data_IF_936476051840
#
_entry.id   IF_936476051840
#
_cell.length_a   1.000
_cell.length_b   1.000
_cell.length_c   1.000
_cell.angle_alpha   90.00
_cell.angle_beta   90.00
_cell.angle_gamma   90.00
#
_symmetry.space_group_name_H-M   'P 1'
#
loop_
_entity.id
_entity.type
_entity.pdbx_description
1 polymer ?
#
# COMPACT_ATOMS: atom_id res chain seq x y z
N UNK A 1 -43.80 -15.12 4.28
CA UNK A 1 -42.67 -14.59 3.14
C UNK A 1 -41.44 -13.94 4.02
N UNK A 2 -41.49 -14.01 5.15
CA UNK A 2 -40.55 -13.12 6.45
C UNK A 2 -39.16 -14.29 6.80
N UNK A 3 -39.34 -15.35 6.79
CA UNK A 3 -38.22 -16.67 7.25
C UNK A 3 -37.57 -16.74 5.90
N UNK A 4 -37.27 -16.31 5.21
CA UNK A 4 -36.36 -16.37 4.12
C UNK A 4 -35.36 -15.97 4.14
N UNK A 5 -35.61 -14.32 4.12
CA UNK A 5 -34.84 -13.07 3.59
C UNK A 5 -33.53 -13.24 5.38
N UNK A 6 -34.10 -13.81 6.83
CA UNK A 6 -33.03 -13.72 7.68
C UNK A 6 -32.53 -15.09 7.61
N UNK A 7 -32.40 -16.22 6.46
CA UNK A 7 -31.71 -17.00 6.22
C UNK A 7 -30.92 -16.51 5.36
N UNK A 8 -30.96 -15.82 4.30
CA UNK A 8 -30.21 -15.39 3.71
C UNK A 8 -28.85 -13.92 4.22
N UNK A 9 -29.48 -13.12 5.27
CA UNK A 9 -28.49 -12.17 5.89
C UNK A 9 -27.41 -13.39 6.48
N UNK A 10 -28.07 -14.18 7.03
CA UNK A 10 -26.43 -15.23 7.46
C UNK A 10 -25.21 -15.57 6.94
N UNK A 11 -25.53 -15.41 5.32
CA UNK A 11 -24.85 -15.80 4.95
C UNK A 11 -23.96 -14.42 4.58
N UNK A 12 -24.19 -13.08 3.97
CA UNK A 12 -23.60 -12.53 3.80
C UNK A 12 -22.73 -11.60 5.25
N UNK A 13 -23.32 -11.68 6.25
CA UNK A 13 -23.04 -11.01 7.41
C UNK A 13 -22.86 -12.34 8.69
N UNK A 14 -21.85 -12.88 8.50
CA UNK A 14 -21.29 -13.69 10.04
C UNK A 14 -21.35 -12.89 11.09
N UNK A 15 -22.28 -13.05 12.05
CA UNK A 15 -22.45 -12.52 13.30
C UNK A 15 -21.46 -12.77 13.96
N UNK A 16 -20.63 -11.72 14.82
CA UNK A 16 -19.50 -11.99 15.56
C UNK A 16 -20.26 -12.78 16.77
N UNK A 17 -20.69 -13.87 16.86
CA UNK A 17 -20.53 -14.99 17.46
C UNK A 17 -19.18 -15.98 18.63
N UNK A 18 -19.44 -15.71 19.19
CA UNK A 18 -18.25 -16.31 20.00
C UNK A 18 -17.47 -17.55 19.61
N UNK A 19 -16.33 -17.53 19.14
CA UNK A 19 -15.58 -18.86 18.06
C UNK A 19 -15.81 -19.70 19.12
N UNK A 20 -16.01 -20.47 20.00
CA UNK A 20 -15.81 -21.76 21.34
C UNK A 20 -16.67 -22.80 20.63
N UNK A 21 -17.87 -22.59 20.17
CA UNK A 21 -18.69 -23.85 19.86
C UNK A 21 -18.38 -24.17 18.63
N UNK A 22 -17.89 -23.83 17.11
CA UNK A 22 -17.96 -24.38 16.01
C UNK A 22 -16.50 -25.73 15.75
N UNK A 23 -16.59 -26.66 15.88
CA UNK A 23 -16.06 -27.66 15.80
C UNK A 23 -16.92 -28.94 15.65
N UNK A 24 -18.11 -28.66 15.10
CA UNK A 24 -18.62 -29.86 14.19
C UNK A 24 -18.75 -29.27 13.02
N UNK A 25 -18.38 -30.85 12.04
CA UNK A 25 -19.01 -30.11 10.84
C UNK A 25 -20.14 -29.98 10.18
N UNK A 26 -20.67 -29.29 10.15
CA UNK A 26 -21.82 -28.69 9.64
C UNK A 26 -21.54 -28.86 8.26
N UNK A 27 -22.80 -29.58 7.68
CA UNK A 27 -23.01 -29.79 6.04
C UNK A 27 -22.74 -28.22 5.28
N UNK A 28 -21.78 -27.49 4.16
CA UNK A 28 -22.37 -27.03 3.39
C UNK A 28 -23.91 -26.42 3.12
N UNK A 29 -24.42 -25.57 3.65
CA UNK A 29 -25.86 -25.34 3.28
C UNK A 29 -26.08 -25.29 1.44
N UNK A 30 -26.61 -25.80 0.70
CA UNK A 30 -26.70 -25.23 -1.01
C UNK A 30 -26.42 -24.52 -1.15
N UNK A 31 -25.98 -24.06 -2.34
CA UNK A 31 -26.01 -22.55 -3.00
C UNK A 31 -27.39 -22.02 -3.64
N UNK A 32 -27.29 -20.77 -3.18
CA UNK A 32 -28.17 -20.69 -3.55
C UNK A 32 -28.41 -19.26 -4.24
N UNK A 33 -29.23 -19.62 -5.27
CA UNK A 33 -29.24 -17.87 -6.47
C UNK A 33 -30.33 -16.98 -6.11
N UNK A 34 -29.71 -15.70 -5.72
CA UNK A 34 -30.58 -14.39 -5.48
C UNK A 34 -31.45 -13.76 -6.78
N UNK A 35 -32.46 -13.36 -6.72
CA UNK A 35 -33.29 -12.40 -8.20
C UNK A 35 -32.69 -10.99 -7.67
N UNK A 36 -32.91 -10.66 -9.11
CA UNK A 36 -32.26 -9.02 -8.79
C UNK A 36 -33.06 -8.43 -7.99
N UNK A 37 -34.20 -8.74 -8.11
CA UNK A 37 -35.30 -7.40 -7.23
C UNK A 37 -35.06 -7.73 -5.48
N UNK A 38 -34.85 -8.83 -5.33
CA UNK A 38 -34.50 -9.30 -3.99
C UNK A 38 -33.28 -8.83 -3.47
N UNK A 39 -32.37 -8.94 -4.31
CA UNK A 39 -31.00 -8.42 -4.10
C UNK A 39 -30.94 -6.98 -3.71
N UNK A 40 -31.32 -6.25 -4.86
CA UNK A 40 -31.57 -4.83 -4.48
C UNK A 40 -32.11 -4.19 -3.59
N UNK A 41 -32.88 -4.93 -2.96
CA UNK A 41 -33.84 -4.55 -1.37
C UNK A 41 -33.16 -5.21 -0.24
N UNK A 42 -31.74 -5.84 -0.72
CA UNK A 42 -31.03 -5.95 0.30
C UNK A 42 -30.16 -5.14 1.05
N UNK A 43 -30.65 -5.41 2.54
CA UNK A 43 -29.76 -3.78 3.20
C UNK A 43 -28.56 -4.17 3.96
N UNK A 44 -27.45 -3.93 2.83
CA UNK A 44 -26.19 -4.01 3.11
C UNK A 44 -25.22 -3.21 3.63
N UNK A 45 -24.90 -3.13 4.94
CA UNK A 45 -24.05 -1.97 5.68
C UNK A 45 -23.06 -1.79 4.99
N UNK A 46 -22.98 -0.16 4.57
CA UNK A 46 -22.01 0.17 3.78
C UNK A 46 -20.30 0.01 4.84
N UNK A 47 -19.40 -0.65 3.77
CA UNK A 47 -17.92 -0.89 4.65
C UNK A 47 -17.08 0.33 5.40
N UNK A 48 -17.05 0.23 6.33
CA UNK A 48 -15.78 0.80 7.46
C UNK A 48 -14.62 1.04 6.65
N UNK A 49 -14.46 2.16 6.46
CA UNK A 49 -12.91 2.69 6.78
C UNK A 49 -11.82 2.24 7.62
N UNK A 50 -11.06 1.45 7.70
CA UNK A 50 -9.89 1.16 8.41
C UNK A 50 -8.85 2.43 8.29
N UNK A 51 -8.53 2.85 7.32
CA UNK A 51 -7.68 3.69 7.06
C UNK A 51 -8.02 4.69 5.80
N UNK A 52 -9.11 5.51 5.70
CA UNK A 52 -9.17 6.60 4.62
C UNK A 52 -8.37 6.87 3.70
N UNK A 53 -8.66 7.19 2.80
CA UNK A 53 -10.06 6.32 1.92
C UNK A 53 -8.82 5.26 1.19
N UNK A 54 -8.13 4.78 1.56
CA UNK A 54 -7.07 3.42 1.10
C UNK A 54 -7.54 1.85 0.70
N UNK A 55 -8.14 2.00 2.69
CA UNK A 55 -7.82 0.59 2.99
C UNK A 55 -9.60 0.77 4.05
N UNK A 56 -10.58 -0.13 3.24
CA UNK A 56 -11.69 -0.06 3.74
C UNK A 56 -11.64 -1.70 4.60
N UNK A 57 -12.60 -1.95 5.61
CA UNK A 57 -13.11 -3.12 5.95
C UNK A 57 -13.30 -4.31 4.48
N UNK A 58 -12.94 -5.80 5.20
CA UNK A 58 -12.52 -6.68 4.39
C UNK A 58 -11.44 -6.81 2.71
N UNK A 59 -11.09 -5.53 3.29
CA UNK A 59 -10.32 -5.34 2.02
C UNK A 59 -8.95 -6.37 2.08
N UNK A 60 -8.31 -7.08 0.82
CA UNK A 60 -6.95 -7.38 0.21
C UNK A 60 -6.41 -6.12 -0.13
N UNK A 61 -5.47 -5.68 0.08
CA UNK A 61 -4.24 -4.50 -0.39
C UNK A 61 -2.75 -5.12 -0.44
N UNK A 62 -2.10 -4.28 -0.87
CA UNK A 62 -0.66 -4.71 -1.19
C UNK A 62 0.32 -3.51 -0.93
N UNK A 63 0.89 -3.40 -0.54
CA UNK A 63 2.00 -2.22 -0.73
C UNK A 63 3.38 -2.96 -1.07
N UNK A 64 3.83 -2.28 -2.28
CA UNK A 64 5.23 -3.03 -3.07
C UNK A 64 5.86 -1.84 -3.22
N UNK A 65 7.29 -1.98 -3.13
CA UNK A 65 8.67 -0.98 -3.79
C UNK A 65 9.89 -2.57 -3.74
N UNK A 66 10.42 -1.66 -4.50
CA UNK A 66 12.07 -2.30 -4.59
C UNK A 66 12.93 -1.91 -3.28
N UNK A 67 13.78 -2.99 -2.70
CA UNK A 67 14.36 -3.08 -1.04
C UNK A 67 14.59 -1.58 -1.03
N UNK A 68 14.76 -2.11 0.72
CA UNK A 68 15.34 -0.39 0.67
C UNK A 68 14.37 1.11 0.79
N UNK A 69 13.32 0.77 0.59
CA UNK A 69 12.78 2.05 0.05
C UNK A 69 12.16 2.44 0.99
N UNK A 70 11.83 1.79 2.46
CA UNK A 70 10.47 2.21 3.52
C UNK A 70 9.39 1.92 3.72
N UNK A 71 9.29 0.47 2.88
CA UNK A 71 7.82 -0.17 3.08
C UNK A 71 7.52 -0.26 4.83
N UNK A 72 8.66 -1.05 5.04
CA UNK A 72 8.48 -1.99 6.37
C UNK A 72 7.68 -0.44 7.37
N UNK A 73 8.72 0.75 7.13
CA UNK A 73 8.29 1.93 8.08
C UNK A 73 6.84 1.88 7.83
N UNK A 74 6.67 2.43 6.23
CA UNK A 74 5.17 2.82 6.19
C UNK A 74 3.95 1.80 6.77
N UNK A 75 4.53 0.26 6.47
CA UNK A 75 3.34 -0.53 6.99
C UNK A 75 3.52 -0.55 8.30
N UNK A 76 4.39 -0.91 8.91
CA UNK A 76 4.23 -0.55 10.89
C UNK A 76 3.35 1.00 10.98
N UNK A 77 4.27 1.83 10.45
CA UNK A 77 3.10 3.27 10.63
C UNK A 77 1.18 3.22 10.38
N UNK A 78 0.92 2.57 9.45
CA UNK A 78 -0.33 2.25 8.63
C UNK A 78 -1.03 1.26 10.22
N UNK A 79 -0.24 0.01 10.55
CA UNK A 79 -0.77 -0.65 11.67
C UNK A 79 -0.90 0.29 13.06
N UNK A 80 -0.44 1.04 13.45
CA UNK A 80 0.05 1.72 14.44
C UNK A 80 -0.94 2.56 14.34
N UNK A 81 -1.06 3.55 13.48
CA UNK A 81 -2.27 4.36 12.96
C UNK A 81 -3.10 3.75 13.34
N UNK A 82 -3.73 2.89 12.52
CA UNK A 82 -5.10 1.83 12.74
C UNK A 82 -5.03 1.40 14.27
N UNK A 83 -4.60 1.25 14.77
CA UNK A 83 -4.76 0.29 16.09
C UNK A 83 -4.28 1.58 17.31
N UNK A 84 -4.11 2.64 16.46
CA UNK A 84 -4.65 3.98 18.08
C UNK A 84 -5.68 4.57 17.50
N UNK A 85 -6.13 4.51 16.39
CA UNK A 85 -7.38 5.63 15.44
C UNK A 85 -6.80 6.99 15.73
N UNK A 86 -5.20 6.95 15.33
CA UNK A 86 -4.86 8.42 14.66
C UNK A 86 -4.13 8.68 13.98
N UNK A 87 -4.77 9.85 12.86
CA UNK A 87 -4.27 10.01 11.12
C UNK A 87 -2.60 9.46 11.15
N UNK A 88 -2.74 8.93 9.66
CA UNK A 88 -1.23 8.95 9.28
C UNK A 88 -0.97 9.77 8.06
N UNK A 89 -0.31 10.69 7.11
CA UNK A 89 0.42 11.25 6.53
C UNK A 89 -1.37 11.97 5.68
N UNK A 90 -2.12 11.95 4.78
CA UNK A 90 -3.32 12.86 3.97
C UNK A 90 -4.62 11.09 4.52
N UNK A 91 -4.11 10.58 5.39
CA UNK A 91 -5.42 9.31 5.47
C UNK A 91 -5.94 9.74 7.49
N UNK A 92 -7.15 9.61 7.13
CA UNK A 92 -7.60 9.30 8.61
C UNK A 92 -8.05 7.95 9.02
N UNK A 93 -8.21 7.66 10.01
CA UNK A 93 -8.38 7.00 10.91
C UNK A 93 -9.58 7.12 11.37
N UNK A 94 -10.86 6.32 10.97
CA UNK A 94 -12.07 6.68 11.60
C UNK A 94 -12.51 6.13 13.21
N UNK A 95 -12.04 5.56 13.00
CA UNK A 95 -12.02 4.40 14.69
C UNK A 95 -10.71 3.58 14.95
N UNK A 96 -10.60 2.97 16.07
CA UNK A 96 -9.41 2.07 16.63
C UNK A 96 -9.77 0.78 16.29
N UNK A 97 -9.21 0.22 15.86
CA UNK A 97 -9.19 -0.91 15.50
C UNK A 97 -7.89 -2.63 15.80
N UNK A 98 -8.43 -3.62 15.62
CA UNK A 98 -7.63 -4.59 16.16
C UNK A 98 -6.42 -4.71 15.11
N UNK A 99 -4.94 -4.29 14.96
CA UNK A 99 -4.26 -4.57 14.13
C UNK A 99 -3.21 -6.20 14.28
N UNK A 100 -2.97 -6.42 13.76
CA UNK A 100 -2.05 -7.93 14.13
C UNK A 100 -0.93 -7.72 12.48
N UNK A 101 0.79 -7.25 13.30
CA UNK A 101 1.31 -6.96 12.50
C UNK A 101 2.19 -8.24 12.29
N UNK A 102 2.50 -9.08 11.27
CA UNK A 102 3.13 -10.47 11.15
C UNK A 102 4.85 -9.68 10.59
N UNK A 103 5.88 -9.65 11.54
CA UNK A 103 7.39 -9.44 10.57
C UNK A 103 7.65 -10.71 10.39
N UNK A 104 8.38 -11.30 9.44
CA UNK A 104 9.06 -12.42 8.39
C UNK A 104 10.35 -12.00 8.47
N UNK A 105 11.06 -10.88 8.70
CA UNK A 105 12.45 -10.69 7.99
C UNK A 105 13.27 -9.99 9.27
N UNK A 106 13.03 -8.92 9.87
CA UNK A 106 13.70 -8.12 10.74
C UNK A 106 14.16 -9.07 11.98
N UNK A 107 15.64 -8.44 12.72
CA UNK A 107 15.74 -9.25 13.59
C UNK A 107 14.84 -8.39 14.88
N UNK A 108 14.70 -8.84 16.04
CA UNK A 108 13.64 -8.32 16.86
C UNK A 108 13.87 -6.78 17.23
N UNK A 109 15.38 -6.77 17.85
CA UNK A 109 16.01 -5.52 18.26
C UNK A 109 15.64 -4.61 17.14
N UNK A 110 16.39 -4.65 15.79
CA UNK A 110 15.81 -3.73 14.72
C UNK A 110 13.81 -3.68 14.99
N UNK A 111 13.29 -4.47 15.13
CA UNK A 111 11.88 -4.21 14.81
C UNK A 111 11.22 -3.38 16.05
N UNK A 112 12.28 -3.59 17.71
CA UNK A 112 11.64 -2.87 18.51
C UNK A 112 12.40 -1.36 18.51
N UNK A 113 13.38 -1.06 18.08
CA UNK A 113 13.72 0.04 17.75
C UNK A 113 13.26 1.21 17.15
N UNK A 114 12.64 0.61 15.91
CA UNK A 114 11.67 1.09 14.55
C UNK A 114 10.55 1.58 15.13
N UNK A 115 9.76 0.29 15.80
CA UNK A 115 8.37 0.92 16.47
C UNK A 115 8.88 1.73 17.33
N UNK A 116 9.44 1.87 18.66
CA UNK A 116 9.92 3.04 19.39
C UNK A 116 10.02 4.13 18.62
N UNK A 117 10.88 4.22 17.16
CA UNK A 117 10.76 5.45 16.93
C UNK A 117 9.71 5.63 15.90
N UNK A 118 8.50 5.33 15.59
CA UNK A 118 7.32 5.70 14.83
C UNK A 118 6.50 5.87 16.34
N UNK A 119 6.60 5.27 17.11
CA UNK A 119 5.45 4.90 18.27
C UNK A 119 5.48 6.73 19.09
N UNK A 120 6.43 7.60 18.91
CA UNK A 120 6.60 8.76 19.35
C UNK A 120 5.37 9.92 19.20
N UNK A 121 5.04 10.00 17.69
CA UNK A 121 4.35 10.94 17.38
C UNK A 121 2.65 10.25 17.50
N UNK A 122 2.46 9.09 18.20
CA UNK A 122 0.97 8.67 18.30
C UNK A 122 0.73 8.87 19.88
N UNK A 123 1.70 9.17 20.11
CA UNK A 123 1.81 8.98 22.37
C UNK A 123 2.00 8.03 22.86
N UNK A 124 3.14 7.74 23.36
CA UNK A 124 3.98 6.52 24.27
C UNK A 124 2.97 6.61 25.53
N UNK A 125 2.26 7.30 26.43
CA UNK A 125 1.67 7.18 27.22
C UNK A 125 0.15 6.77 27.21
N UNK A 126 -0.39 6.47 25.77
CA UNK A 126 -1.70 5.34 25.87
C UNK A 126 -1.46 4.15 25.61
N UNK A 127 -1.60 3.15 26.77
CA UNK A 127 -1.69 1.45 26.16
C UNK A 127 -2.54 1.32 24.52
N UNK A 128 -1.44 1.42 23.59
CA UNK A 128 -1.80 0.53 22.22
C UNK A 128 -2.27 -1.13 21.97
N UNK A 129 -3.55 -1.04 23.07
CA UNK A 129 -3.19 -2.51 23.00
C UNK A 129 -4.55 -3.05 21.80
N UNK A 130 -4.89 -2.01 20.63
CA UNK A 130 -5.17 -2.18 18.88
C UNK A 130 -4.01 -3.01 18.42
N UNK A 131 -2.32 -2.43 18.42
CA UNK A 131 -1.34 -2.73 17.81
C UNK A 131 -0.72 -3.92 18.48
N UNK A 132 -0.83 -5.02 17.68
CA UNK A 132 -0.28 -6.44 18.24
C UNK A 132 0.96 -7.23 17.50
N UNK A 133 2.10 -8.04 17.65
CA UNK A 133 2.81 -8.05 16.78
C UNK A 133 3.30 -9.37 16.93
N UNK A 134 3.62 -9.95 16.01
CA UNK A 134 4.09 -10.99 15.70
C UNK A 134 5.44 -11.30 15.34
N UNK A 135 7.06 -11.54 15.72
CA UNK A 135 7.72 -11.65 15.21
C UNK A 135 8.39 -13.06 14.93
N UNK A 136 9.06 -13.01 13.39
CA UNK A 136 9.10 -14.74 12.86
C UNK A 136 10.30 -14.67 13.72
N UNK A 137 11.27 -13.79 14.38
CA UNK A 137 12.74 -14.42 14.95
C UNK A 137 12.61 -14.74 16.17
N UNK A 138 10.57 -14.69 16.94
CA UNK A 138 10.30 -15.41 18.02
C UNK A 138 10.09 -16.90 17.86
N UNK A 139 10.00 -17.26 16.17
CA UNK A 139 8.86 -18.52 15.91
C UNK A 139 10.17 -19.51 15.55
N UNK A 140 10.15 -20.82 16.52
CA UNK A 140 11.67 -21.80 15.95
C UNK A 140 10.90 -22.43 14.98
N UNK A 141 11.74 -22.69 13.69
CA UNK A 141 11.24 -22.61 12.46
C UNK A 141 10.80 -21.99 11.48
N UNK A 142 10.30 -20.71 12.09
CA UNK A 142 9.57 -19.42 11.12
C UNK A 142 8.06 -19.93 10.40
N UNK A 143 7.32 -19.39 9.94
CA UNK A 143 6.28 -19.33 9.55
C UNK A 143 6.02 -19.44 7.81
N UNK A 144 4.97 -20.27 7.49
CA UNK A 144 5.55 -20.80 6.30
C UNK A 144 3.55 -20.62 5.66
N UNK A 145 3.40 -19.23 5.06
CA UNK A 145 1.81 -19.18 5.12
C UNK A 145 1.76 -19.99 3.37
N UNK A 146 2.29 -20.34 2.96
CA UNK A 146 2.21 -21.54 1.94
C UNK A 146 1.57 -23.10 2.17
N UNK A 147 1.41 -23.09 3.34
CA UNK A 147 1.42 -24.27 3.84
C UNK A 147 -0.15 -23.98 4.79
N UNK A 148 -1.39 -25.09 4.90
CA UNK A 148 -2.07 -25.47 5.50
C UNK A 148 -1.96 -24.98 7.48
N UNK A 149 -0.66 -25.84 7.53
CA UNK A 149 -0.34 -25.53 9.19
C UNK A 149 0.25 -24.42 9.35
N UNK A 150 1.24 -24.03 8.25
CA UNK A 150 1.51 -22.36 9.03
C UNK A 150 0.09 -21.32 8.99
N UNK A 151 -0.88 -21.66 8.25
CA UNK A 151 -2.17 -20.92 8.39
C UNK A 151 -2.83 -21.16 9.33
N UNK A 152 -2.54 -22.32 9.40
CA UNK A 152 -3.36 -22.74 11.35
C UNK A 152 -2.43 -22.09 12.21
N UNK A 153 -1.38 -21.89 12.68
CA UNK A 153 -0.48 -21.48 13.59
C UNK A 153 -1.08 -20.13 13.75
N UNK A 154 -1.58 -19.37 13.07
CA UNK A 154 -2.34 -17.74 12.96
C UNK A 154 -3.83 -17.72 13.69
N UNK A 155 -4.41 -18.47 13.53
CA UNK A 155 -5.96 -18.72 13.83
C UNK A 155 -6.13 -18.48 15.33
N UNK A 156 -5.17 -18.92 16.58
CA UNK A 156 -5.80 -18.54 17.83
C UNK A 156 -5.57 -16.72 18.22
N UNK A 157 -4.27 -16.08 16.94
CA UNK A 157 -4.43 -14.89 17.09
C UNK A 157 -4.96 -13.54 16.40
N UNK A 158 -5.75 -14.65 15.32
CA UNK A 158 -6.88 -14.29 14.20
C UNK A 158 -8.51 -13.51 15.15
N UNK A 159 -8.67 -14.00 16.29
CA UNK A 159 -10.02 -14.30 16.43
C UNK A 159 -10.73 -12.63 16.65
N UNK A 160 -9.94 -11.69 17.21
CA UNK A 160 -10.79 -10.41 17.32
C UNK A 160 -9.82 -9.26 16.24
N UNK A 161 -8.91 -9.73 15.37
CA UNK A 161 -8.18 -9.09 14.33
C UNK A 161 -9.35 -8.40 12.95
N UNK A 162 -9.08 -6.88 13.33
CA UNK A 162 -9.48 -5.96 12.12
C UNK A 162 -8.64 -5.86 10.75
N UNK A 163 -7.43 -5.89 10.88
CA UNK A 163 -6.46 -5.29 10.17
C UNK A 163 -4.96 -6.56 10.35
N UNK A 164 -5.18 -7.53 9.63
CA UNK A 164 -4.19 -8.43 9.77
C UNK A 164 -2.84 -7.81 8.16
N UNK A 165 -1.34 -7.12 8.99
CA UNK A 165 -0.21 -6.99 7.91
C UNK A 165 0.76 -8.26 8.18
N UNK A 166 1.10 -8.07 6.45
CA UNK A 166 2.13 -9.58 6.21
C UNK A 166 3.47 -9.07 5.95
N UNK A 167 4.57 -8.90 6.32
CA UNK A 167 5.58 -7.85 6.11
C UNK A 167 6.92 -8.81 6.15
N UNK A 168 7.71 -9.87 5.18
CA UNK A 168 6.98 -9.70 3.81
C UNK A 168 6.37 -11.08 3.20
N UNK A 169 5.54 -11.16 2.56
CA UNK A 169 4.97 -11.92 1.85
C UNK A 169 6.49 -13.25 1.10
N UNK A 170 7.59 -12.57 1.19
CA UNK A 170 8.61 -13.30 0.02
C UNK A 170 9.70 -14.27 1.12
N UNK A 171 9.01 -13.77 2.59
CA UNK A 171 9.94 -14.74 3.90
C UNK A 171 8.68 -15.58 4.45
N UNK A 172 7.35 -14.60 4.44
CA UNK A 172 6.30 -15.84 5.11
C UNK A 172 5.53 -16.53 4.40
N UNK A 173 6.10 -16.94 2.96
CA UNK A 173 5.52 -17.58 1.86
C UNK A 173 6.37 -18.67 1.32
N UNK A 174 7.36 -19.35 2.20
CA UNK A 174 8.36 -19.78 1.27
C UNK A 174 7.54 -20.84 0.28
N UNK A 175 8.54 -20.72 -0.99
CA UNK A 175 7.74 -21.46 -2.07
C UNK A 175 8.32 -22.76 -2.15
N UNK A 176 7.46 -24.10 -1.81
CA UNK A 176 8.08 -24.95 -1.63
C UNK A 176 7.77 -25.77 -3.12
N UNK A 177 7.33 -25.18 -4.27
CA UNK A 177 7.29 -25.51 -5.81
C UNK A 177 8.33 -25.04 -7.10
N UNK A 178 8.00 -25.26 -7.73
CA UNK A 178 9.33 -25.44 -8.96
C UNK A 178 8.24 -23.49 -9.52
N UNK A 179 7.45 -23.92 -9.60
CA UNK A 179 6.11 -22.82 -10.03
C UNK A 179 5.69 -21.49 -9.28
N UNK A 180 6.08 -20.57 -9.01
CA UNK A 180 5.76 -18.76 -8.60
C UNK A 180 3.84 -18.98 -8.51
N UNK A 181 2.76 -19.40 -9.29
CA UNK A 181 1.91 -19.27 -9.45
C UNK A 181 0.91 -20.95 -8.65
N UNK A 182 1.87 -21.77 -8.24
CA UNK A 182 1.53 -22.74 -7.79
C UNK A 182 1.18 -22.78 -6.40
N UNK A 183 2.56 -22.19 -5.64
CA UNK A 183 2.99 -21.53 -4.56
C UNK A 183 1.92 -20.22 -4.06
N UNK A 184 0.88 -19.43 -5.03
CA UNK A 184 0.31 -18.72 -4.55
C UNK A 184 -1.03 -18.89 -4.36
N UNK A 185 -1.92 -19.91 -5.14
CA UNK A 185 -2.83 -20.30 -4.83
C UNK A 185 -3.67 -20.65 -3.28
N UNK A 186 -2.56 -21.33 -2.92
CA UNK A 186 -3.16 -21.56 -1.54
C UNK A 186 -3.73 -20.32 -0.43
N UNK A 187 -2.05 -19.70 -0.80
CA UNK A 187 -2.42 -18.57 -0.20
C UNK A 187 -3.66 -17.63 -0.65
N UNK A 188 -3.78 -17.35 -2.11
CA UNK A 188 -4.81 -16.50 -2.20
C UNK A 188 -6.19 -16.89 -1.08
N UNK A 189 -6.33 -18.48 -1.98
CA UNK A 189 -7.91 -19.15 -0.82
C UNK A 189 -7.07 -18.86 0.39
N UNK A 190 -6.42 -18.77 1.24
CA UNK A 190 -6.71 -18.45 2.72
C UNK A 190 -7.01 -17.21 2.85
N UNK A 191 -6.11 -15.86 1.91
CA UNK A 191 -6.83 -14.72 2.20
C UNK A 191 -8.41 -14.40 1.98
N UNK A 192 -8.84 -14.95 1.07
CA UNK A 192 -10.50 -15.01 0.38
C UNK A 192 -10.63 -15.55 1.75
N UNK A 193 -10.32 -16.58 2.50
CA UNK A 193 -11.46 -16.93 3.92
C UNK A 193 -11.01 -15.92 4.51
N UNK A 194 -10.38 -15.32 5.39
CA UNK A 194 -9.84 -14.03 6.19
C UNK A 194 -10.77 -12.80 5.88
N UNK A 195 -11.04 -12.58 4.44
CA UNK A 195 -12.09 -11.59 4.22
C UNK A 195 -13.64 -11.78 4.29
N UNK A 196 -13.65 -13.02 4.44
CA UNK A 196 -15.27 -13.72 4.50
C UNK A 196 -15.68 -13.71 6.14
N UNK A 197 -14.54 -13.11 7.14
CA UNK A 197 -14.47 -13.65 8.55
C UNK A 197 -13.92 -12.01 9.08
N UNK A 198 -14.35 -10.61 7.95
CA UNK A 198 -14.61 -9.28 8.01
C UNK A 198 -12.85 -9.20 8.31
N UNK A 199 -11.67 -10.04 7.96
CA UNK A 199 -10.33 -9.61 7.97
C UNK A 199 -9.87 -9.16 6.84
N UNK A 200 -9.32 -7.45 7.13
CA UNK A 200 -8.65 -6.96 6.22
C UNK A 200 -7.35 -7.42 6.24
N UNK A 201 -6.48 -7.30 5.27
CA UNK A 201 -4.98 -7.96 5.03
C UNK A 201 -4.52 -6.62 4.06
N UNK A 202 -3.52 -6.07 4.61
CA UNK A 202 -2.39 -5.61 4.16
C UNK A 202 -0.87 -6.34 3.85
N UNK A 203 -0.84 -7.12 2.24
CA UNK A 203 0.58 -7.75 1.94
C UNK A 203 1.78 -6.39 2.02
N UNK A 204 2.68 -6.69 2.12
CA UNK A 204 4.12 -6.18 2.07
C UNK A 204 4.88 -7.09 1.30
N UNK A 205 5.38 -6.36 -0.18
CA UNK A 205 6.01 -7.31 -0.82
C UNK A 205 7.13 -6.51 -2.05
N UNK A 206 8.05 -6.93 -2.18
CA UNK A 206 9.21 -6.48 -2.83
C UNK A 206 8.76 -6.29 -4.58
N UNK A 207 9.12 -5.51 -5.25
CA UNK A 207 9.15 -5.27 -6.72
C UNK A 207 9.81 -6.47 -7.54
N UNK A 208 9.91 -6.60 -8.75
CA UNK A 208 10.88 -6.65 -9.00
C UNK A 208 11.72 -6.20 -10.15
N UNK A 209 12.66 -6.37 -10.49
CA UNK A 209 13.29 -6.03 -11.45
C UNK A 209 13.32 -4.70 -12.59
N UNK A 210 11.96 -5.07 -12.86
CA UNK A 210 11.34 -3.86 -13.50
C UNK A 210 10.75 -2.96 -13.15
N UNK A 211 10.84 -2.86 -11.72
CA UNK A 211 10.11 -0.99 -10.56
C UNK A 211 8.50 -2.25 -10.57
N UNK A 212 8.15 -3.25 -11.43
CA UNK A 212 6.87 -3.77 -11.04
C UNK A 212 6.33 -4.73 -10.27
N UNK A 213 5.62 -5.02 -9.33
CA UNK A 213 5.70 -6.51 -8.17
C UNK A 213 6.11 -7.13 -8.72
N UNK A 214 7.04 -8.22 -8.21
CA UNK A 214 7.66 -8.96 -8.03
C UNK A 214 6.21 -10.17 -8.41
N UNK A 215 6.39 -10.95 -9.77
CA UNK A 215 5.43 -12.06 -9.58
C UNK A 215 4.62 -12.07 -10.64
N UNK A 216 3.56 -13.00 -10.65
CA UNK A 216 2.57 -13.22 -12.13
C UNK A 216 1.48 -11.92 -11.74
N UNK A 217 0.75 -11.20 -12.55
CA UNK A 217 -0.39 -10.65 -12.50
C UNK A 217 -1.67 -10.97 -12.15
N UNK A 218 -1.79 -11.99 -11.70
CA UNK A 218 -2.63 -12.87 -11.01
C UNK A 218 -2.56 -12.60 -9.24
N UNK A 219 -1.58 -12.35 -9.14
CA UNK A 219 -1.47 -12.12 -7.76
C UNK A 219 -2.47 -10.34 -7.08
N UNK A 220 -2.45 -9.86 -7.78
CA UNK A 220 -2.99 -8.42 -8.28
C UNK A 220 -4.76 -8.66 -8.28
N UNK A 221 -5.04 -9.45 -8.91
CA UNK A 221 -6.59 -10.21 -9.30
C UNK A 221 -7.48 -10.23 -8.24
N UNK A 222 -7.51 -10.72 -6.86
CA UNK A 222 -8.22 -10.55 -5.75
C UNK A 222 -8.36 -9.52 -5.13
N UNK A 223 -6.94 -8.40 -5.24
CA UNK A 223 -6.67 -7.24 -4.27
C UNK A 223 -7.81 -6.27 -4.63
N UNK A 224 -8.02 -4.98 -3.82
CA UNK A 224 -9.02 -3.95 -4.04
C UNK A 224 -8.33 -2.91 -3.80
N UNK A 225 -7.00 -3.09 -3.51
CA UNK A 225 -6.12 -2.03 -3.37
C UNK A 225 -4.51 -2.44 -3.49
N UNK A 226 -3.84 -1.75 -4.56
CA UNK A 226 -2.39 -2.01 -4.70
C UNK A 226 -1.47 -0.71 -4.87
N UNK A 227 -0.77 -0.21 -3.71
CA UNK A 227 0.19 0.48 -3.67
C UNK A 227 1.71 0.81 -3.93
N UNK A 228 2.10 0.98 -4.98
CA UNK A 228 3.32 1.23 -4.95
C UNK A 228 4.23 2.22 -4.67
N UNK A 229 5.21 2.17 -4.12
CA UNK A 229 6.30 3.14 -3.44
C UNK A 229 7.22 3.21 -4.70
N UNK A 230 7.59 4.41 -5.38
CA UNK A 230 8.60 4.84 -5.74
C UNK A 230 9.16 5.60 -5.36
N UNK A 231 11.33 5.56 -6.05
CA UNK A 231 12.05 6.84 -5.95
C UNK A 231 11.41 8.49 -6.92
N UNK A 232 11.63 9.41 -6.29
CA UNK A 232 10.88 10.49 -6.62
C UNK A 232 12.70 10.92 -7.52
N UNK A 233 12.60 11.06 -8.87
CA UNK A 233 14.03 11.23 -9.52
C UNK A 233 14.79 11.90 -9.13
N UNK A 234 14.93 12.82 -8.07
CA UNK A 234 15.62 13.58 -7.28
C UNK A 234 15.91 13.61 -6.14
N UNK A 235 15.89 11.90 -5.89
CA UNK A 235 16.34 11.21 -5.30
C UNK A 235 17.69 11.09 -4.61
N UNK A 236 18.11 11.24 -3.07
CA UNK A 236 19.72 11.14 -2.89
C UNK A 236 19.76 10.43 -1.10
N UNK A 237 20.80 9.04 -1.26
CA UNK A 237 20.67 8.31 0.04
C UNK A 237 20.78 8.99 1.29
N UNK A 238 21.19 10.50 1.43
CA UNK A 238 21.10 11.04 2.17
C UNK A 238 19.92 11.68 2.81
N UNK A 239 19.04 12.27 2.30
CA UNK A 239 17.20 11.61 2.32
C UNK A 239 16.85 10.54 2.96
N UNK A 240 17.38 9.89 3.24
CA UNK A 240 16.71 8.07 4.08
C UNK A 240 15.51 7.63 3.18
N UNK A 241 14.09 7.32 4.31
CA UNK A 241 13.12 6.75 3.74
C UNK A 241 12.27 8.14 3.55
N UNK A 242 12.58 8.43 1.68
CA UNK A 242 11.85 9.27 0.90
C UNK A 242 11.34 8.59 -0.34
N UNK A 243 9.62 8.54 -0.71
CA UNK A 243 9.20 7.94 -2.07
C UNK A 243 8.00 8.65 -1.97
N UNK A 244 7.19 8.20 -3.03
CA UNK A 244 6.32 8.64 -3.98
C UNK A 244 5.60 7.69 -3.24
N UNK A 245 4.18 7.98 -3.31
CA UNK A 245 3.19 7.16 -2.95
C UNK A 245 2.05 7.11 -4.52
N UNK A 246 2.30 6.09 -5.14
CA UNK A 246 0.79 5.53 -6.74
C UNK A 246 0.11 4.66 -5.98
N UNK A 247 -1.17 4.71 -6.58
CA UNK A 247 -2.29 3.92 -6.15
C UNK A 247 -2.63 3.20 -7.33
N UNK A 248 -1.78 2.09 -7.84
CA UNK A 248 -2.24 1.24 -9.13
C UNK A 248 -3.28 0.55 -9.27
N UNK A 249 -4.15 0.63 -7.91
CA UNK A 249 -5.48 0.00 -8.37
C UNK A 249 -6.21 0.28 -6.71
N UNK A 250 -7.28 0.89 -7.13
CA UNK A 250 -8.55 1.62 -5.82
C UNK A 250 -9.18 0.63 -6.59
N UNK A 251 -10.24 -0.59 -6.02
CA UNK A 251 -11.90 -0.83 -6.65
C UNK A 251 -12.50 -0.19 -6.15
N UNK A 252 -12.27 0.17 -4.81
CA UNK A 252 -13.68 1.51 -4.05
C UNK A 252 -13.19 2.87 -4.22
N UNK A 253 -13.44 3.51 -5.49
CA UNK A 253 -12.98 4.82 -5.77
C UNK A 253 -13.80 5.93 -4.50
N UNK A 254 -13.23 5.99 -3.54
CA UNK A 254 -14.10 7.17 -3.37
C UNK A 254 -13.55 8.78 -3.45
N UNK A 255 -14.64 9.67 -4.21
CA UNK A 255 -14.26 10.95 -4.28
C UNK A 255 -13.48 11.72 -3.29
N UNK A 256 -12.21 12.03 -3.16
CA UNK A 256 -11.81 12.06 -1.81
C UNK A 256 -10.35 12.17 -1.77
N UNK A 257 -9.29 13.25 -2.00
CA UNK A 257 -7.86 13.79 -2.49
C UNK A 257 -6.69 12.68 -1.64
N UNK A 258 -7.54 12.28 -0.82
CA UNK A 258 -6.35 10.84 0.00
C UNK A 258 -5.72 9.82 -0.83
N UNK A 259 -6.23 10.01 -2.11
CA UNK A 259 -6.06 8.93 -3.41
C UNK A 259 -5.72 9.10 -4.62
N UNK A 260 -5.07 10.54 -4.55
CA UNK A 260 -4.54 11.30 -5.01
C UNK A 260 -2.91 10.70 -5.04
N UNK A 261 -1.73 10.35 -6.44
CA UNK A 261 -0.23 10.13 -5.73
C UNK A 261 0.47 11.61 -5.19
N UNK A 262 1.48 11.03 -4.27
CA UNK A 262 2.14 12.28 -3.32
C UNK A 262 3.46 11.36 -3.11
N UNK A 263 3.93 12.69 -2.51
CA UNK A 263 5.28 12.45 -2.23
C UNK A 263 5.31 12.42 -0.30
N UNK A 264 5.81 11.17 0.44
CA UNK A 264 6.26 11.06 1.69
C UNK A 264 7.58 10.99 1.91
N UNK A 265 7.99 11.55 3.25
CA UNK A 265 9.48 11.40 3.57
C UNK A 265 9.31 11.38 5.22
N UNK A 266 10.45 10.45 5.88
CA UNK A 266 10.46 10.33 7.19
C UNK A 266 11.59 11.46 7.62
N UNK A 267 11.36 12.08 8.29
CA UNK A 267 12.53 12.70 9.31
C UNK A 267 12.66 12.35 10.59
N UNK A 268 14.25 12.31 11.41
CA UNK A 268 13.70 11.90 12.64
C UNK A 268 14.19 13.37 13.21
N UNK A 269 13.41 13.10 14.65
CA UNK A 269 12.70 14.48 15.35
C UNK A 269 13.22 14.20 17.19
N UNK A 270 14.42 14.19 17.36
CA UNK A 270 14.54 13.75 19.03
C UNK A 270 14.71 12.53 19.00
N UNK A 271 13.84 11.47 19.87
CA UNK A 271 13.96 10.16 20.04
C UNK A 271 13.02 8.87 18.79
N UNK A 272 12.34 9.80 18.51
CA UNK A 272 11.05 10.05 16.96
C UNK A 272 11.23 9.99 15.35
N UNK A 273 10.60 9.48 14.79
CA UNK A 273 10.31 10.19 13.20
C UNK A 273 9.04 11.15 12.96
N UNK A 274 8.93 11.48 12.40
CA UNK A 274 7.76 13.07 11.62
C UNK A 274 7.69 12.03 10.43
N UNK A 275 6.49 12.06 10.19
CA UNK A 275 6.20 11.78 8.74
C UNK A 275 5.68 12.93 8.25
N UNK A 276 6.11 13.25 6.99
CA UNK A 276 5.78 14.75 6.04
C UNK A 276 4.99 14.12 4.73
N UNK A 277 4.56 14.70 4.43
CA UNK A 277 3.79 14.68 2.60
C UNK A 277 3.61 15.97 1.72
N UNK A 278 3.78 15.95 0.86
CA UNK A 278 3.70 17.19 -0.47
C UNK A 278 3.32 16.49 -1.46
N UNK A 279 2.39 17.16 -2.51
CA UNK A 279 2.52 16.93 -3.66
C UNK A 279 3.29 16.37 -4.57
N UNK A 280 2.94 15.91 -5.44
CA UNK A 280 4.11 14.97 -6.65
C UNK A 280 4.47 16.45 -6.93
N UNK A 281 6.18 16.84 -7.78
CA UNK A 281 6.94 17.48 -8.26
C UNK A 281 6.07 17.20 -9.81
N UNK A 282 5.79 17.85 -10.86
CA UNK A 282 6.14 17.50 -11.93
C UNK A 282 6.88 16.85 -12.59
N UNK A 283 7.14 16.37 -13.60
CA UNK A 283 7.98 15.00 -14.18
C UNK A 283 9.14 16.37 -14.72
N UNK A 284 10.30 15.97 -14.14
CA UNK A 284 11.37 17.04 -14.68
C UNK A 284 11.90 17.20 -15.73
N UNK A 285 10.92 16.36 -16.73
CA UNK A 285 10.84 16.47 -18.37
C UNK A 285 9.76 17.74 -17.99
N UNK A 286 8.46 17.88 -17.78
CA UNK A 286 7.75 19.24 -17.66
C UNK A 286 8.34 20.53 -16.84
N UNK A 287 8.64 20.21 -15.64
CA UNK A 287 9.58 21.32 -15.22
C UNK A 287 10.71 22.25 -16.46
N UNK A 288 11.09 21.10 -17.05
CA UNK A 288 12.37 21.27 -17.72
C UNK A 288 11.45 22.31 -18.65
N UNK A 289 10.49 21.34 -19.46
CA UNK A 289 9.93 22.58 -20.69
C UNK A 289 9.06 23.75 -19.83
N UNK A 290 8.57 23.75 -19.28
CA UNK A 290 8.09 25.34 -18.37
C UNK A 290 9.40 26.48 -18.65
N UNK A 291 10.61 25.92 -17.61
CA UNK A 291 11.36 26.85 -17.86
C UNK A 291 11.64 26.71 -18.80
N UNK A 292 12.39 26.66 -20.37
CA UNK A 292 12.39 26.57 -21.25
C UNK A 292 11.40 27.53 -22.29
N UNK A 293 10.29 27.14 -22.04
CA UNK A 293 9.34 28.30 -21.95
C UNK A 293 9.13 29.30 -22.12
N UNK A 294 9.70 29.80 -20.69
CA UNK A 294 9.64 30.89 -20.19
C UNK A 294 11.14 31.71 -20.66
N UNK A 295 11.88 30.90 -21.72
CA UNK A 295 12.96 31.90 -22.21
C UNK A 295 14.14 31.01 -21.64
N UNK A 296 14.80 30.38 -20.89
CA UNK A 296 15.85 30.40 -20.20
C UNK A 296 16.33 29.32 -21.12
N UNK A 297 17.50 29.62 -20.73
CA UNK A 297 18.82 28.76 -21.51
C UNK A 297 19.26 27.42 -20.80
N UNK A 298 19.77 26.79 -21.62
CA UNK A 298 20.31 25.63 -21.25
C UNK A 298 21.02 25.37 -19.69
N UNK A 299 21.78 26.37 -19.18
CA UNK A 299 22.38 26.90 -18.22
C UNK A 299 21.48 27.03 -16.89
N UNK A 300 20.86 27.92 -17.65
CA UNK A 300 20.13 28.42 -16.82
C UNK A 300 19.42 27.13 -15.81
N UNK A 301 18.25 26.34 -16.67
CA UNK A 301 17.60 25.01 -16.39
C UNK A 301 18.40 23.98 -15.36
N UNK A 302 19.32 24.18 -16.09
CA UNK A 302 20.74 23.18 -15.62
C UNK A 302 20.89 23.44 -13.86
N UNK A 303 21.24 24.87 -13.84
CA UNK A 303 20.98 25.44 -12.50
C UNK A 303 19.75 25.34 -11.77
N UNK A 304 18.74 25.36 -11.79
CA UNK A 304 17.69 25.81 -11.33
C UNK A 304 16.82 24.64 -11.03
N UNK A 305 17.09 23.27 -11.81
CA UNK A 305 17.00 22.37 -11.58
C UNK A 305 17.56 21.32 -10.55
N UNK A 306 19.30 21.82 -10.54
CA UNK A 306 20.13 21.28 -10.08
C UNK A 306 20.78 19.79 -10.87
N UNK A 307 20.76 19.54 -11.98
CA UNK A 307 20.82 18.84 -12.59
C UNK A 307 22.13 18.92 -13.82
N UNK A 308 22.91 18.46 -14.46
CA UNK A 308 23.98 18.52 -15.53
C UNK A 308 23.55 19.27 -16.41
N UNK A 309 24.02 19.95 -17.03
CA UNK A 309 23.93 20.68 -18.24
C UNK A 309 23.73 20.19 -19.58
N UNK A 310 24.13 18.33 -19.43
CA UNK A 310 24.24 17.48 -20.94
C UNK A 310 22.32 17.23 -20.67
N UNK A 311 22.07 16.84 -19.20
CA UNK A 311 20.96 16.58 -18.87
C UNK A 311 19.33 17.68 -19.18
N UNK A 312 20.10 18.55 -18.69
CA UNK A 312 19.10 19.95 -19.00
C UNK A 312 19.19 19.77 -20.76
N UNK A 313 20.22 19.66 -21.85
CA UNK A 313 19.52 19.43 -23.15
C UNK A 313 19.34 18.36 -23.76
N UNK A 314 19.38 17.23 -22.73
CA UNK A 314 18.57 15.82 -23.41
C UNK A 314 17.03 16.39 -22.99
N UNK A 315 16.76 16.88 -22.21
CA UNK A 315 15.52 16.94 -21.87
C UNK A 315 14.89 18.24 -22.31
N UNK A 316 15.21 19.29 -23.02
CA UNK A 316 14.88 20.06 -23.93
C UNK A 316 14.74 19.36 -25.49
N UNK A 317 15.45 18.31 -25.99
CA UNK A 317 15.51 17.74 -27.05
C UNK A 317 14.48 16.63 -26.94
N UNK A 318 13.93 15.94 -25.64
CA UNK A 318 13.10 15.36 -25.51
C UNK A 318 11.50 16.34 -25.40
N UNK A 319 11.44 17.39 -24.42
CA UNK A 319 10.60 18.29 -24.45
C UNK A 319 10.05 18.77 -26.10
N UNK A 320 10.76 19.11 -26.77
CA UNK A 320 10.64 19.16 -28.27
C UNK A 320 10.08 18.27 -29.05
N UNK A 321 10.68 17.05 -28.59
CA UNK A 321 10.29 15.97 -29.45
C UNK A 321 8.53 15.33 -29.22
N UNK A 322 8.28 15.53 -27.69
CA UNK A 322 7.04 14.91 -27.00
C UNK A 322 5.78 16.39 -27.32
N UNK A 323 6.35 17.44 -28.21
CA UNK A 323 5.65 18.63 -28.36
C UNK A 323 5.23 19.13 -27.36
N UNK A 324 5.88 19.24 -26.05
CA UNK A 324 6.22 19.90 -25.03
C UNK A 324 6.49 21.09 -24.93
N UNK A 325 7.14 22.01 -26.03
CA UNK A 325 7.92 22.70 -26.05
C UNK A 325 7.80 23.28 -27.80
N UNK A 326 7.67 24.40 -28.15
CA UNK A 326 7.64 24.98 -29.82
C UNK A 326 8.93 24.88 -30.42
N UNK A 327 9.20 24.56 -31.27
CA UNK A 327 10.91 24.85 -31.88
C UNK A 327 10.47 26.21 -31.86
N UNK A 328 11.51 27.35 -31.61
CA UNK A 328 11.15 28.75 -32.52
C UNK A 328 11.86 28.47 -33.45
N UNK A 329 10.89 28.74 -34.55
CA UNK A 329 11.60 29.37 -36.28
C UNK A 329 12.51 30.73 -35.78
N UNK A 330 13.93 30.24 -35.81
CA UNK A 330 15.07 31.58 -35.80
C UNK A 330 14.83 31.59 -36.80
N UNK A 331 13.44 33.27 -36.98
CA UNK A 331 14.03 33.87 -38.24
C UNK A 331 15.23 34.48 -38.46
N UNK A 332 15.58 34.09 -39.69
CA UNK A 332 17.17 34.25 -40.70
C UNK A 332 16.14 35.68 -40.83
N UNK A 333 16.18 36.47 -40.32
CA UNK A 333 16.06 38.11 -41.27
C UNK A 333 17.18 39.04 -40.67
N UNK A 334 18.41 38.44 -41.84
CA UNK A 334 19.27 39.19 -41.67
C UNK A 334 19.25 40.46 -43.06
N UNK A 335 19.15 41.68 -43.09
CA UNK A 335 19.46 42.41 -44.14
C UNK A 335 20.37 42.51 -44.87
N UNK A 336 20.95 41.81 -45.93
CA UNK A 336 21.30 41.73 -47.24
C UNK A 336 22.05 43.27 -47.36
N UNK A 337 23.27 43.96 -46.87
CA UNK A 337 23.25 44.97 -47.63
C UNK A 337 23.83 44.89 -48.50
N UNK A 338 23.17 45.29 -50.32
CA UNK A 338 23.98 45.23 -51.16
C UNK A 338 24.85 47.22 -50.94
N UNK A 339 25.95 47.01 -51.34
CA UNK A 339 26.69 47.95 -51.66
C UNK A 339 26.59 48.34 -53.72
#
# INVERSE_FOLDING_TARGET
>A
MLPVINNLLSWILPARETIAARASIQARPPLQAVGINDFLNLEIPAREMLLAPILPERCLAMLYAPRGLGKSWLALSMGLAVGSGTPLLRWSVPRQRNVLYVDGEMPLVSLQERLKAISVPFGTDTPNDGFRILAADQIDGGINLSSEEGQRSLEPLLADVDLLILDNLSTLCAATSESASDAWVPIQNWLLKLRRREIAVLLVHHAGTNGRQRGTSRREDPLDTVIALRRPEDYSPEQGARFEIHFEKLRNRVDGGGAVPFEASVENVGEGIRWSSSDLKPPLLMQAAELFAEGMTVREVASALRISKSEAGRLRLRALTDGLLVAELQSEDSPVRVQ
#
